data_IF_202698598430
#
_entry.id   IF_202698598430
#
_cell.length_a   1.000
_cell.length_b   1.000
_cell.length_c   1.000
_cell.angle_alpha   90.00
_cell.angle_beta   90.00
_cell.angle_gamma   90.00
#
_symmetry.space_group_name_H-M   'P 1'
#
loop_
_entity.id
_entity.type
_entity.pdbx_description
1 polymer ?
#
# COMPACT_ATOMS: atom_id res chain seq x y z
N UNK A 1 49.43 -2.09 41.77
CA UNK A 1 50.18 -2.95 42.77
C UNK A 1 49.33 -4.33 42.34
N UNK A 2 50.60 -5.82 42.20
CA UNK A 2 50.66 -6.91 41.73
C UNK A 2 49.80 -7.22 40.94
N UNK A 3 50.43 -7.95 39.76
CA UNK A 3 50.66 -9.48 39.41
C UNK A 3 49.65 -9.89 39.38
N UNK A 4 49.27 -11.17 38.33
CA UNK A 4 50.17 -11.64 36.87
C UNK A 4 49.22 -12.21 36.29
N UNK A 5 49.39 -12.80 35.01
CA UNK A 5 49.17 -13.74 33.77
C UNK A 5 50.49 -14.11 33.30
N UNK A 6 50.65 -15.32 33.96
CA UNK A 6 52.37 -15.93 33.11
C UNK A 6 51.16 -16.62 31.61
N UNK A 7 51.65 -16.69 30.49
CA UNK A 7 52.49 -16.49 29.79
C UNK A 7 52.81 -18.26 29.17
N UNK A 8 52.79 -17.99 27.83
CA UNK A 8 53.55 -19.03 27.24
C UNK A 8 53.52 -18.77 25.49
N UNK A 9 54.00 -18.14 24.32
CA UNK A 9 55.11 -18.31 23.74
C UNK A 9 54.59 -18.82 22.04
N UNK A 10 54.87 -17.91 21.34
CA UNK A 10 56.13 -17.91 20.74
C UNK A 10 56.52 -18.54 19.53
N UNK A 11 56.31 -17.99 18.31
CA UNK A 11 57.16 -17.91 17.11
C UNK A 11 56.61 -17.38 16.37
N UNK A 12 56.67 -15.96 15.66
CA UNK A 12 57.22 -14.88 14.90
C UNK A 12 58.04 -15.53 13.73
N UNK A 13 58.28 -15.62 12.44
CA UNK A 13 58.91 -14.78 11.80
C UNK A 13 57.85 -14.75 10.00
N UNK A 14 57.20 -13.44 9.67
CA UNK A 14 58.11 -12.43 9.15
C UNK A 14 58.58 -12.63 7.66
N UNK A 15 58.16 -12.15 6.80
CA UNK A 15 58.23 -10.92 5.67
C UNK A 15 58.56 -11.82 4.53
N UNK A 16 57.92 -11.50 3.16
CA UNK A 16 58.77 -10.19 2.21
C UNK A 16 57.47 -10.33 0.72
N UNK A 17 57.58 -8.53 0.71
CA UNK A 17 56.91 -8.46 -0.58
C UNK A 17 58.10 -8.60 -1.86
N UNK A 18 57.33 -8.93 -2.91
CA UNK A 18 57.74 -8.44 -3.80
C UNK A 18 56.76 -8.37 -4.55
N UNK A 19 56.80 -6.75 -5.49
CA UNK A 19 56.43 -6.16 -6.19
C UNK A 19 56.67 -6.38 -7.97
N UNK A 20 56.38 -6.91 -8.42
CA UNK A 20 57.01 -6.36 -10.31
C UNK A 20 55.71 -6.50 -11.10
N UNK A 21 56.02 -5.64 -12.05
CA UNK A 21 54.66 -5.23 -13.11
C UNK A 21 55.30 -5.52 -14.13
N UNK A 22 53.87 -5.69 -15.05
CA UNK A 22 54.06 -5.26 -16.89
C UNK A 22 53.91 -6.79 -17.93
N UNK A 23 52.75 -7.10 -18.56
CA UNK A 23 53.19 -6.45 -19.90
C UNK A 23 51.75 -6.82 -20.40
N UNK A 24 51.56 -5.68 -21.11
CA UNK A 24 50.73 -6.22 -22.37
C UNK A 24 50.80 -6.35 -23.18
N UNK A 25 49.52 -7.37 -23.97
CA UNK A 25 49.48 -8.08 -25.25
C UNK A 25 48.24 -7.23 -26.07
N UNK A 26 47.95 -6.65 -26.69
CA UNK A 26 46.86 -6.04 -27.35
C UNK A 26 47.29 -6.47 -28.69
N UNK A 27 46.39 -7.41 -29.39
CA UNK A 27 46.78 -8.19 -30.72
C UNK A 27 45.52 -7.25 -31.81
N UNK A 28 46.12 -6.90 -33.09
CA UNK A 28 45.41 -6.03 -34.23
C UNK A 28 45.26 -6.59 -35.30
N UNK A 29 44.58 -6.94 -35.84
CA UNK A 29 44.85 -7.29 -37.30
C UNK A 29 43.58 -6.83 -37.84
N UNK A 30 43.41 -6.90 -39.16
CA UNK A 30 42.42 -5.79 -40.16
C UNK A 30 41.34 -6.10 -40.97
N UNK A 31 40.57 -5.09 -41.48
CA UNK A 31 39.97 -4.78 -42.49
C UNK A 31 39.50 -5.78 -43.88
N UNK A 32 38.46 -6.00 -44.14
CA UNK A 32 37.66 -6.36 -45.11
C UNK A 32 37.03 -5.43 -45.48
N UNK A 33 36.86 -4.75 -46.55
CA UNK A 33 36.21 -4.01 -47.42
C UNK A 33 35.35 -4.82 -48.91
N UNK A 34 34.02 -4.57 -48.52
CA UNK A 34 33.30 -4.63 -49.74
C UNK A 34 32.80 -3.60 -50.06
N UNK A 35 32.88 -3.09 -50.71
CA UNK A 35 32.06 -1.96 -51.76
C UNK A 35 31.48 -2.51 -52.76
N UNK A 36 29.74 -2.29 -53.05
CA UNK A 36 29.48 -2.19 -54.41
C UNK A 36 28.07 -1.58 -54.41
N UNK A 37 28.69 -0.41 -54.99
CA UNK A 37 27.56 0.73 -54.83
C UNK A 37 26.18 0.16 -55.74
N UNK A 38 25.04 0.35 -55.50
CA UNK A 38 24.10 0.81 -56.49
C UNK A 38 23.47 1.59 -55.98
N UNK A 39 23.44 3.04 -56.64
CA UNK A 39 22.86 3.97 -56.95
C UNK A 39 21.20 3.95 -56.95
N UNK A 40 19.67 4.08 -56.44
CA UNK A 40 18.65 4.53 -56.44
C UNK A 40 17.98 5.22 -55.41
N UNK A 41 18.00 6.85 -55.35
CA UNK A 41 17.03 7.14 -55.15
C UNK A 41 17.15 7.85 -53.01
N UNK A 42 17.84 8.93 -53.46
CA UNK A 42 17.35 9.58 -52.02
C UNK A 42 15.96 10.38 -52.33
N UNK A 43 15.65 9.60 -50.94
CA UNK A 43 14.23 10.25 -49.84
C UNK A 43 14.68 10.78 -48.74
N UNK A 44 15.12 11.76 -48.60
CA UNK A 44 15.82 12.15 -46.96
C UNK A 44 14.02 12.14 -46.25
N UNK A 45 13.52 11.00 -45.88
CA UNK A 45 13.14 11.33 -44.59
C UNK A 45 13.46 11.60 -43.71
N UNK A 46 13.04 13.10 -43.38
CA UNK A 46 13.39 13.81 -42.00
C UNK A 46 12.62 12.89 -40.83
N UNK A 47 13.43 12.64 -39.85
CA UNK A 47 13.08 12.12 -38.63
C UNK A 47 12.15 13.29 -37.99
N UNK A 48 11.05 12.84 -37.62
CA UNK A 48 10.20 13.84 -36.98
C UNK A 48 11.00 12.97 -35.07
N UNK A 49 11.14 14.64 -34.61
CA UNK A 49 11.84 14.29 -33.40
C UNK A 49 10.70 13.78 -32.21
N UNK A 50 9.76 13.22 -32.91
CA UNK A 50 8.29 12.76 -31.60
C UNK A 50 8.03 11.37 -32.08
N UNK A 51 8.30 10.98 -30.66
CA UNK A 51 7.96 9.47 -30.07
C UNK A 51 9.09 8.92 -30.21
N UNK A 52 10.42 9.20 -29.08
CA UNK A 52 11.01 8.00 -28.99
C UNK A 52 10.10 6.87 -28.25
N UNK A 53 10.00 5.66 -28.11
CA UNK A 53 9.03 4.47 -28.13
C UNK A 53 9.48 4.50 -26.92
N UNK A 54 8.98 4.59 -25.78
CA UNK A 54 9.57 4.13 -24.07
C UNK A 54 9.53 2.92 -24.13
N UNK A 55 10.98 2.48 -24.10
CA UNK A 55 11.80 1.13 -24.29
C UNK A 55 10.89 0.51 -23.13
N UNK A 56 10.43 -0.48 -23.09
CA UNK A 56 9.66 -1.60 -22.07
C UNK A 56 10.83 -2.56 -21.54
N UNK A 57 11.21 -2.57 -20.14
CA UNK A 57 12.47 -2.94 -19.72
C UNK A 57 12.35 -4.40 -20.17
N UNK A 58 13.85 -4.97 -21.02
CA UNK A 58 13.58 -6.22 -22.11
C UNK A 58 13.35 -7.56 -20.60
N UNK A 59 13.58 -7.25 -19.53
CA UNK A 59 13.98 -7.87 -18.62
C UNK A 59 12.32 -7.91 -17.73
N UNK A 60 11.07 -7.39 -17.70
CA UNK A 60 10.75 -7.15 -17.08
C UNK A 60 9.51 -8.64 -16.50
N UNK A 61 9.60 -8.50 -15.49
CA UNK A 61 9.06 -9.99 -15.05
C UNK A 61 7.46 -10.07 -15.04
N UNK A 62 6.80 -8.96 -15.50
CA UNK A 62 5.47 -9.31 -15.84
C UNK A 62 5.09 -7.85 -16.94
N UNK A 63 5.39 -8.24 -18.34
CA UNK A 63 5.78 -7.55 -19.81
C UNK A 63 4.23 -6.86 -19.77
N UNK A 64 3.17 -7.94 -19.52
CA UNK A 64 2.01 -7.26 -19.56
C UNK A 64 1.54 -6.03 -18.82
N UNK A 65 2.24 -5.77 -17.73
CA UNK A 65 1.72 -4.77 -16.91
C UNK A 65 3.90 -3.65 -16.82
N UNK A 66 4.46 -3.85 -17.73
CA UNK A 66 5.14 -2.95 -17.68
C UNK A 66 5.00 -1.67 -18.16
N UNK A 67 5.93 -1.04 -18.03
CA UNK A 67 6.38 -0.02 -18.45
C UNK A 67 7.45 1.17 -18.56
N UNK A 68 7.42 1.73 -19.00
CA UNK A 68 8.71 2.94 -19.41
C UNK A 68 9.97 2.37 -18.14
N UNK A 69 11.53 2.16 -18.38
CA UNK A 69 12.52 2.21 -17.00
C UNK A 69 12.48 3.85 -16.97
N UNK A 70 12.24 4.31 -15.94
CA UNK A 70 12.58 5.36 -14.92
C UNK A 70 13.92 6.13 -15.52
N UNK A 71 14.42 7.30 -15.36
CA UNK A 71 15.39 7.92 -15.76
C UNK A 71 16.40 7.23 -14.29
N UNK A 72 17.99 7.47 -15.06
CA UNK A 72 18.97 7.76 -14.33
C UNK A 72 18.18 8.23 -12.78
N UNK A 73 18.33 8.41 -11.72
CA UNK A 73 18.16 9.54 -10.32
C UNK A 73 18.90 10.81 -10.70
N UNK A 74 18.91 11.77 -10.67
CA UNK A 74 18.93 13.12 -10.85
C UNK A 74 19.87 13.31 -9.78
N UNK A 75 19.27 13.23 -8.25
CA UNK A 75 20.00 13.37 -7.33
C UNK A 75 19.39 14.11 -6.34
N UNK A 76 17.71 14.95 -6.78
CA UNK A 76 17.31 15.21 -6.05
C UNK A 76 15.93 14.93 -5.60
N UNK A 77 16.24 15.36 -4.05
CA UNK A 77 15.30 14.96 -3.11
C UNK A 77 14.54 15.69 -2.30
N UNK A 78 13.34 16.06 -2.17
CA UNK A 78 12.47 16.14 -1.40
C UNK A 78 12.12 15.84 -0.06
N UNK A 79 11.29 16.28 0.54
CA UNK A 79 10.69 15.88 2.17
C UNK A 79 9.22 15.55 1.86
N UNK A 80 8.74 14.73 2.48
CA UNK A 80 7.22 14.32 2.36
C UNK A 80 6.61 15.17 3.72
N UNK A 81 5.68 16.54 3.24
CA UNK A 81 5.53 17.14 4.38
C UNK A 81 3.97 16.90 4.55
N UNK A 82 3.05 16.51 3.20
CA UNK A 82 1.95 15.99 3.43
C UNK A 82 1.55 15.23 2.18
N UNK A 83 0.82 14.36 2.62
CA UNK A 83 -0.38 13.54 1.83
C UNK A 83 -1.23 14.20 1.77
N UNK A 84 -2.32 14.48 0.47
CA UNK A 84 -3.07 14.75 0.23
C UNK A 84 -4.15 13.57 -0.55
N UNK A 85 -5.59 13.30 0.17
CA UNK A 85 -5.85 11.92 -0.59
C UNK A 85 -7.20 12.78 -1.42
N UNK A 86 -7.52 12.55 -2.50
CA UNK A 86 -8.94 12.38 -2.76
C UNK A 86 -10.37 11.31 -3.06
N UNK A 87 -11.35 11.23 -2.87
CA UNK A 87 -12.27 10.57 -3.30
C UNK A 87 -12.25 10.03 -5.23
N UNK A 88 -11.89 11.11 -5.32
CA UNK A 88 -12.20 11.05 -7.30
C UNK A 88 -11.05 12.04 -7.50
N UNK A 89 -10.72 11.35 -9.39
CA UNK A 89 -9.50 12.22 -9.54
C UNK A 89 -9.07 14.11 -9.41
N UNK A 90 -8.34 14.77 -9.28
CA UNK A 90 -8.08 15.87 -9.25
C UNK A 90 -8.13 16.46 -10.31
N UNK A 91 -9.19 17.01 -10.50
CA UNK A 91 -9.15 17.72 -11.74
C UNK A 91 -7.83 18.35 -12.42
N UNK A 92 -7.37 19.11 -13.52
CA UNK A 92 -6.66 19.49 -13.63
C UNK A 92 -6.23 20.79 -13.52
N UNK A 93 -7.59 21.76 -13.20
CA UNK A 93 -7.76 23.08 -12.84
C UNK A 93 -7.92 23.09 -11.58
N UNK A 94 -8.37 22.20 -10.71
CA UNK A 94 -8.35 22.42 -9.11
C UNK A 94 -6.87 21.95 -9.14
N UNK A 95 -6.08 20.60 -9.78
CA UNK A 95 -4.61 20.72 -9.41
C UNK A 95 -3.70 21.71 -9.20
N UNK A 96 -4.05 22.71 -10.56
CA UNK A 96 -3.12 23.97 -10.71
C UNK A 96 -3.65 25.14 -9.68
N UNK A 97 -5.08 24.97 -9.35
CA UNK A 97 -5.42 26.39 -8.36
C UNK A 97 -5.01 25.65 -6.58
N UNK A 98 -4.48 24.29 -6.46
CA UNK A 98 -3.81 23.10 -5.19
C UNK A 98 -2.26 24.17 -5.70
N UNK A 99 -1.54 23.67 -6.13
CA UNK A 99 0.19 24.09 -6.64
C UNK A 99 0.01 25.50 -6.40
N UNK A 100 -0.66 26.28 -7.37
CA UNK A 100 -0.34 27.81 -6.34
C UNK A 100 -1.27 28.42 -5.73
N UNK A 101 -1.34 27.69 -4.66
CA UNK A 101 -1.62 28.17 -3.04
C UNK A 101 -0.33 28.54 -2.30
N UNK A 102 -0.70 29.83 -2.10
CA UNK A 102 0.32 30.60 -1.37
C UNK A 102 -0.47 31.06 0.25
N UNK A 103 1.03 30.88 0.97
CA UNK A 103 0.79 31.17 2.54
C UNK A 103 1.75 32.56 2.96
N UNK A 104 1.23 32.90 3.98
CA UNK A 104 1.48 34.31 4.29
C UNK A 104 0.28 35.50 4.15
N UNK A 105 1.21 36.95 4.19
CA UNK A 105 0.53 37.75 3.80
C UNK A 105 1.47 39.22 3.51
N UNK A 106 1.09 40.00 2.85
CA UNK A 106 1.68 41.26 2.13
C UNK A 106 3.17 40.93 1.76
N UNK A 107 4.07 41.36 2.35
CA UNK A 107 5.07 41.21 1.73
C UNK A 107 6.26 39.85 2.29
N UNK A 108 5.33 38.96 3.42
CA UNK A 108 5.91 37.42 3.03
C UNK A 108 4.85 36.40 2.48
N UNK A 109 4.06 37.00 1.71
CA UNK A 109 3.42 36.10 1.02
C UNK A 109 4.52 35.08 0.12
N UNK A 110 4.68 33.97 0.09
CA UNK A 110 5.33 33.17 0.00
C UNK A 110 4.34 31.66 -0.72
N UNK A 111 4.64 30.86 -1.95
CA UNK A 111 4.53 29.55 -2.29
C UNK A 111 4.39 28.61 -1.24
N UNK A 112 3.03 28.17 -1.71
CA UNK A 112 3.04 27.13 -0.14
C UNK A 112 3.59 25.65 -0.81
N UNK A 113 3.68 25.38 -1.53
CA UNK A 113 3.88 24.17 -2.04
C UNK A 113 5.78 24.20 -2.90
N UNK A 114 6.55 23.45 -2.76
CA UNK A 114 7.73 23.80 -3.37
C UNK A 114 8.04 22.68 -4.61
N UNK A 115 7.76 21.44 -4.41
CA UNK A 115 7.77 20.33 -4.86
C UNK A 115 6.75 19.30 -4.20
N UNK A 116 6.08 18.68 -5.99
CA UNK A 116 4.65 17.79 -5.65
C UNK A 116 4.83 16.68 -6.62
N UNK A 117 4.60 15.63 -6.35
CA UNK A 117 4.50 14.89 -7.04
C UNK A 117 2.79 13.82 -7.11
N UNK A 118 1.80 13.49 -8.62
CA UNK A 118 0.36 12.96 -8.53
C UNK A 118 0.74 11.44 -8.26
N UNK A 119 -0.42 10.90 -7.55
CA UNK A 119 -0.31 9.81 -7.32
C UNK A 119 -1.59 9.00 -7.55
N UNK A 120 -1.68 7.64 -8.01
CA UNK A 120 -3.11 7.06 -7.97
C UNK A 120 -3.10 6.25 -6.57
N UNK A 121 -3.62 6.77 -5.24
CA UNK A 121 -3.74 6.18 -4.48
C UNK A 121 -4.97 5.25 -3.65
N UNK A 122 -4.75 4.40 -2.89
CA UNK A 122 -6.03 3.39 -2.19
C UNK A 122 -5.62 2.72 -1.24
N UNK A 123 -6.26 1.65 -1.07
CA UNK A 123 -6.02 0.43 0.15
C UNK A 123 -6.58 -0.77 -0.38
N UNK A 124 -5.49 -1.77 -0.12
CA UNK A 124 -5.84 -3.18 0.01
C UNK A 124 -5.76 -3.84 1.30
N UNK A 125 -6.75 -4.99 1.56
CA UNK A 125 -6.97 -5.67 2.69
C UNK A 125 -6.50 -7.03 2.45
N UNK A 126 -5.39 -7.50 3.19
CA UNK A 126 -5.26 -8.76 3.20
C UNK A 126 -4.73 -9.41 4.76
N UNK A 127 -5.23 -10.57 5.15
CA UNK A 127 -5.67 -11.29 6.59
C UNK A 127 -5.71 -10.20 7.62
N UNK A 128 -7.18 -9.35 7.15
CA UNK A 128 -8.13 -8.35 8.02
C UNK A 128 -6.87 -7.00 8.26
N UNK A 129 -5.90 -7.21 7.65
CA UNK A 129 -5.56 -5.75 8.20
C UNK A 129 -5.59 -4.80 6.50
N UNK A 130 -6.01 -3.24 6.63
CA UNK A 130 -5.80 -2.26 5.52
C UNK A 130 -4.46 -2.13 5.76
N UNK A 131 -3.73 -1.88 4.47
CA UNK A 131 -2.86 -1.42 4.01
C UNK A 131 -3.08 -0.25 3.00
N UNK A 132 -1.47 0.87 3.05
CA UNK A 132 -1.83 1.69 1.95
C UNK A 132 -1.02 1.34 0.55
N UNK A 133 -2.07 1.19 -0.84
CA UNK A 133 -0.62 1.08 -1.72
C UNK A 133 -1.07 2.29 -2.69
N UNK A 134 -0.01 2.84 -3.49
CA UNK A 134 -0.05 3.64 -4.58
C UNK A 134 0.86 3.06 -5.59
N UNK A 135 -0.13 3.48 -6.96
CA UNK A 135 0.32 3.95 -8.22
C UNK A 135 1.41 4.96 -8.22
N UNK A 136 2.65 4.82 -8.63
CA UNK A 136 3.63 5.52 -8.76
C UNK A 136 4.01 6.32 -10.45
N UNK A 137 4.52 7.21 -10.62
CA UNK A 137 5.89 7.65 -11.36
C UNK A 137 6.83 7.48 -10.91
N UNK A 138 7.60 6.79 -11.12
CA UNK A 138 9.17 6.79 -10.91
C UNK A 138 9.57 7.55 -10.86
N UNK A 139 9.89 8.82 -12.00
CA UNK A 139 10.71 9.97 -12.10
C UNK A 139 10.06 10.87 -11.47
N UNK A 140 8.80 11.48 -10.88
CA UNK A 140 8.00 12.27 -10.21
C UNK A 140 8.47 11.93 -8.24
N UNK A 141 8.07 10.43 -8.30
CA UNK A 141 7.81 10.15 -6.46
C UNK A 141 8.73 9.77 -5.99
N UNK A 142 10.26 8.83 -6.87
CA UNK A 142 11.28 8.97 -6.40
C UNK A 142 12.39 9.26 -5.40
N UNK A 143 12.16 10.79 -5.61
CA UNK A 143 12.25 11.75 -4.74
C UNK A 143 12.08 12.29 -3.60
N UNK A 144 11.05 11.69 -3.33
CA UNK A 144 10.13 11.84 -1.76
C UNK A 144 10.77 10.99 -1.06
N UNK A 145 11.58 9.71 -1.71
CA UNK A 145 11.79 8.44 -0.45
C UNK A 145 12.83 8.07 0.03
N UNK A 146 13.64 9.22 0.94
CA UNK A 146 14.67 9.43 0.74
C UNK A 146 16.09 8.57 0.29
N UNK A 147 17.32 9.04 1.14
CA UNK A 147 17.89 8.99 -0.44
C UNK A 147 18.22 7.19 -0.58
N UNK A 148 18.06 6.20 0.32
CA UNK A 148 18.47 5.22 0.46
C UNK A 148 17.34 4.10 -0.84
N UNK A 149 16.15 4.95 -0.94
CA UNK A 149 15.48 4.10 -1.57
C UNK A 149 15.19 4.27 -2.96
N UNK A 150 15.82 6.09 -3.21
CA UNK A 150 15.84 6.90 -4.18
C UNK A 150 17.20 6.63 -4.85
N UNK A 151 18.01 6.06 -4.45
CA UNK A 151 19.09 5.35 -5.43
C UNK A 151 19.21 3.78 -5.40
N UNK A 152 18.01 3.55 -5.10
CA UNK A 152 18.18 1.50 -5.44
C UNK A 152 17.56 1.70 -6.70
N UNK A 153 18.26 1.61 -8.05
CA UNK A 153 18.04 1.80 -9.15
C UNK A 153 17.01 0.22 -9.49
N UNK A 154 17.52 -0.45 -8.72
CA UNK A 154 16.83 -2.35 -9.24
C UNK A 154 15.29 -2.08 -8.74
N UNK A 155 14.50 -1.12 -7.52
CA UNK A 155 13.47 -1.03 -6.91
C UNK A 155 12.61 -0.47 -8.00
N UNK A 156 13.25 0.60 -8.73
CA UNK A 156 12.49 1.71 -9.38
C UNK A 156 12.31 0.54 -11.51
N UNK A 157 13.27 0.08 -11.36
CA UNK A 157 13.20 -0.97 -12.40
C UNK A 157 12.43 -2.59 -12.43
N UNK A 158 12.50 -2.69 -10.87
CA UNK A 158 11.41 -3.77 -11.11
C UNK A 158 9.71 -2.84 -11.12
N UNK A 159 9.57 -1.94 -10.37
CA UNK A 159 8.23 -1.39 -10.56
C UNK A 159 8.10 -1.03 -11.76
N UNK A 160 8.90 -0.47 -12.34
CA UNK A 160 8.50 -0.35 -13.94
C UNK A 160 8.14 -1.83 -14.87
N UNK A 161 9.22 -2.86 -14.47
CA UNK A 161 9.16 -4.00 -15.19
C UNK A 161 8.20 -4.86 -14.63
N UNK A 162 6.99 -4.29 -14.29
CA UNK A 162 5.46 -4.77 -13.66
C UNK A 162 5.55 -6.01 -12.13
N UNK A 163 6.25 -5.46 -11.20
CA UNK A 163 6.55 -5.71 -10.15
C UNK A 163 6.07 -4.63 -8.92
N UNK A 164 5.30 -5.45 -7.75
CA UNK A 164 5.26 -4.12 -6.55
C UNK A 164 6.77 -4.45 -5.66
N UNK A 165 7.00 -2.91 -4.83
CA UNK A 165 7.58 -3.20 -4.10
C UNK A 165 7.17 -2.58 -2.86
N UNK A 166 7.39 -3.46 -1.30
CA UNK A 166 6.88 -3.16 -0.20
C UNK A 166 7.60 -2.99 0.65
N UNK A 167 7.16 -1.43 1.75
CA UNK A 167 8.00 -1.36 2.54
C UNK A 167 8.63 -2.28 3.06
N UNK A 168 9.65 -1.86 3.82
CA UNK A 168 10.56 -3.46 4.41
C UNK A 168 10.02 -3.14 5.95
N UNK A 169 9.60 -2.65 6.46
CA UNK A 169 9.29 -2.43 7.88
C UNK A 169 7.71 -3.96 7.67
N UNK A 170 7.22 -4.08 6.75
CA UNK A 170 5.78 -5.04 6.30
C UNK A 170 6.62 -6.23 6.03
N UNK A 171 7.86 -6.63 6.01
CA UNK A 171 8.04 -7.76 5.14
C UNK A 171 7.69 -9.14 6.41
N UNK A 172 7.32 -8.78 7.98
CA UNK A 172 6.91 -9.21 8.95
C UNK A 172 5.40 -9.57 8.82
N UNK A 173 4.50 -8.50 8.63
CA UNK A 173 3.22 -8.72 8.41
C UNK A 173 2.47 -8.83 7.39
N UNK A 174 2.67 -8.42 6.04
CA UNK A 174 2.05 -8.70 4.91
C UNK A 174 2.71 -10.17 4.69
N UNK A 175 1.52 -11.03 4.19
CA UNK A 175 1.68 -12.34 3.66
C UNK A 175 1.81 -12.57 2.36
N UNK A 176 3.08 -12.86 1.97
CA UNK A 176 3.75 -13.38 0.82
C UNK A 176 4.10 -14.81 0.83
N UNK A 177 3.63 -15.27 -0.39
CA UNK A 177 3.46 -16.74 -0.46
C UNK A 177 4.73 -17.26 -1.16
N UNK A 178 4.55 -18.56 -1.36
CA UNK A 178 6.30 -19.28 -1.09
C UNK A 178 7.00 -19.24 -2.03
N UNK A 179 6.26 -18.28 -3.13
CA UNK A 179 6.95 -17.99 -4.42
C UNK A 179 7.65 -16.48 -4.36
N UNK A 180 7.16 -15.83 -3.74
CA UNK A 180 7.47 -14.18 -3.56
C UNK A 180 6.62 -13.65 -3.85
N UNK A 181 4.70 -13.62 -4.25
CA UNK A 181 3.45 -12.87 -4.86
C UNK A 181 2.93 -12.66 -3.48
N UNK A 182 2.75 -11.37 -3.42
CA UNK A 182 1.41 -10.96 -2.61
C UNK A 182 0.00 -10.69 -3.28
N UNK A 183 -0.75 -10.65 -2.94
CA UNK A 183 -2.03 -10.86 -3.41
C UNK A 183 -3.22 -9.67 -2.96
N UNK A 184 -3.47 -8.67 -3.91
CA UNK A 184 -3.90 -7.56 -4.13
C UNK A 184 -4.99 -7.66 -4.48
N UNK A 185 -6.62 -7.60 -3.28
CA UNK A 185 -7.47 -7.93 -3.84
C UNK A 185 -7.65 -9.16 -4.90
N UNK A 186 -7.96 -9.04 -6.45
CA UNK A 186 -8.22 -10.43 -7.17
C UNK A 186 -6.63 -11.06 -7.86
N UNK A 187 -5.84 -10.06 -7.68
CA UNK A 187 -4.39 -9.69 -8.54
C UNK A 187 -3.63 -10.31 -7.40
N UNK A 188 -2.10 -11.31 -8.12
CA UNK A 188 -1.53 -11.96 -7.18
C UNK A 188 0.24 -11.32 -8.17
N UNK A 189 0.57 -10.31 -7.32
CA UNK A 189 1.69 -9.10 -8.19
C UNK A 189 3.13 -9.76 -7.68
N UNK A 190 4.41 -10.19 -8.14
CA UNK A 190 5.85 -10.35 -7.91
C UNK A 190 6.22 -9.36 -6.94
N UNK A 191 6.70 -9.94 -5.74
CA UNK A 191 7.25 -8.62 -5.01
C UNK A 191 8.89 -8.77 -5.27
N UNK A 192 8.95 -7.58 -6.47
CA UNK A 192 10.10 -7.08 -6.41
C UNK A 192 11.24 -6.65 -6.09
N UNK A 193 10.72 -6.02 -4.67
CA UNK A 193 11.37 -5.28 -3.44
C UNK A 193 11.16 -5.16 -2.73
N UNK A 194 11.87 -5.35 -1.43
CA UNK A 194 11.67 -4.79 -0.13
C UNK A 194 12.33 -3.17 0.08
N UNK A 195 11.64 -2.29 -0.08
CA UNK A 195 11.44 -0.71 -0.01
C UNK A 195 11.79 -0.44 1.51
N UNK A 196 13.18 0.14 1.00
CA UNK A 196 13.53 1.24 2.36
C UNK A 196 13.08 2.24 2.49
N UNK A 197 12.06 2.73 1.56
CA UNK A 197 11.84 4.14 1.61
C UNK A 197 10.87 5.11 3.00
N UNK A 198 11.62 5.88 2.81
CA UNK A 198 10.55 6.70 4.29
C UNK A 198 9.65 7.28 4.01
N UNK A 199 9.02 7.32 2.75
CA UNK A 199 7.37 7.89 3.07
C UNK A 199 6.36 7.24 3.61
N UNK A 200 6.02 7.68 4.61
CA UNK A 200 5.21 7.07 5.44
C UNK A 200 3.88 7.31 5.22
N UNK A 201 3.20 6.09 5.23
CA UNK A 201 1.52 5.94 4.57
C UNK A 201 1.62 5.67 3.01
N UNK A 202 3.14 5.06 2.35
CA UNK A 202 2.86 3.94 1.26
C UNK A 202 3.45 2.53 1.80
N UNK A 203 2.85 1.80 1.87
CA UNK A 203 2.81 0.39 2.31
C UNK A 203 3.71 -0.53 1.04
N UNK A 204 2.97 -0.33 0.09
CA UNK A 204 2.98 -0.89 -1.34
C UNK A 204 3.24 0.25 -1.86
N UNK A 205 3.77 0.11 -3.48
CA UNK A 205 4.29 1.18 -4.76
C UNK A 205 4.21 -0.17 -5.98
N UNK A 206 3.90 0.33 -7.01
CA UNK A 206 3.40 -0.07 -8.42
C UNK A 206 3.49 0.96 -9.21
N UNK A 207 3.39 0.57 -10.12
CA UNK A 207 3.75 1.25 -11.65
C UNK A 207 2.01 1.74 -12.02
N UNK A 208 1.98 2.70 -12.87
CA UNK A 208 0.68 3.36 -13.37
C UNK A 208 -0.06 2.38 -13.99
N UNK A 209 0.12 0.91 -14.85
CA UNK A 209 -1.04 -0.16 -15.24
C UNK A 209 -1.34 -0.94 -14.37
N UNK A 210 -0.76 -1.40 -12.81
CA UNK A 210 -1.10 -2.34 -12.04
C UNK A 210 -2.34 -1.11 -11.52
N UNK A 211 -1.78 0.03 -10.97
CA UNK A 211 -2.85 1.09 -10.14
C UNK A 211 -4.04 0.94 -11.16
N UNK A 212 -4.38 0.84 -12.28
CA UNK A 212 -5.47 0.76 -13.39
C UNK A 212 -6.12 -0.80 -13.38
N UNK A 213 -5.53 -1.64 -13.51
CA UNK A 213 -5.74 -3.10 -13.16
C UNK A 213 -5.82 -3.36 -11.88
N UNK A 214 -6.12 -3.00 -10.40
CA UNK A 214 -6.50 -2.72 -9.40
C UNK A 214 -7.50 -2.13 -9.36
N UNK A 215 -7.62 -0.95 -9.98
CA UNK A 215 -9.06 -0.42 -10.12
C UNK A 215 -8.47 1.07 -9.16
N UNK A 216 -7.51 1.33 -8.70
CA UNK A 216 -6.73 2.76 -8.26
C UNK A 216 -7.45 3.69 -9.29
N UNK A 217 -8.35 5.00 -7.97
CA UNK A 217 -8.52 6.08 -8.92
C UNK A 217 -7.00 7.24 -9.43
N UNK A 218 -7.32 7.13 -10.50
CA UNK A 218 -5.91 7.76 -11.66
C UNK A 218 -5.88 9.41 -10.87
N UNK A 219 -4.48 10.05 -10.42
CA UNK A 219 -4.56 10.99 -9.95
C UNK A 219 -5.55 11.64 -8.82
N UNK A 220 -5.68 10.66 -7.97
CA UNK A 220 -6.51 10.74 -6.96
C UNK A 220 -5.84 11.32 -5.71
N UNK A 221 -4.89 11.25 -5.76
CA UNK A 221 -3.69 11.86 -4.24
C UNK A 221 -2.88 12.69 -4.83
N UNK A 222 -1.84 13.29 -4.13
CA UNK A 222 -0.79 14.38 -4.44
C UNK A 222 -0.24 14.14 -2.95
N UNK A 223 1.45 13.85 -3.40
CA UNK A 223 2.59 14.22 -2.15
C UNK A 223 3.31 15.69 -2.64
N UNK A 224 3.05 16.51 -1.36
CA UNK A 224 3.60 17.31 -1.33
C UNK A 224 5.10 17.79 -0.40
N UNK A 225 5.74 18.46 -0.98
CA UNK A 225 6.57 19.39 -0.16
C UNK A 225 6.43 20.81 -0.07
N UNK A 226 6.31 21.37 0.97
CA UNK A 226 5.97 22.74 1.54
C UNK A 226 7.26 23.26 1.64
N UNK A 227 8.23 22.93 1.50
CA UNK A 227 9.76 23.39 1.65
C UNK A 227 10.03 24.54 3.20
N UNK A 228 10.27 25.97 2.79
CA UNK A 228 9.99 26.98 4.11
C UNK A 228 8.66 27.31 4.32
N UNK A 229 7.51 26.64 3.73
CA UNK A 229 6.32 27.02 4.50
C UNK A 229 6.00 26.06 5.46
N UNK A 230 5.37 26.67 6.44
CA UNK A 230 5.22 25.74 7.14
C UNK A 230 3.74 24.80 6.56
N UNK A 231 3.90 22.71 6.82
CA UNK A 231 2.94 22.07 6.28
C UNK A 231 1.60 22.77 7.21
N UNK A 232 1.42 23.06 8.64
CA UNK A 232 0.19 23.29 9.09
C UNK A 232 -0.68 24.73 8.28
N UNK A 233 0.51 25.63 7.83
CA UNK A 233 -0.26 27.35 6.84
C UNK A 233 -0.75 26.80 5.44
N UNK A 234 -0.10 25.76 5.30
CA UNK A 234 -0.35 25.15 3.85
C UNK A 234 -1.93 24.47 3.45
N UNK A 235 -1.94 23.67 4.83
CA UNK A 235 -2.85 22.75 4.96
C UNK A 235 -4.40 23.50 5.03
N UNK A 236 -4.24 24.53 6.54
CA UNK A 236 -4.73 25.74 6.76
C UNK A 236 -5.59 26.83 5.37
N UNK A 237 -4.73 26.70 4.58
CA UNK A 237 -5.02 27.59 3.27
C UNK A 237 -5.57 26.67 2.52
N UNK A 238 -5.22 25.59 2.29
CA UNK A 238 -5.98 24.25 1.43
C UNK A 238 -7.13 24.02 2.05
N UNK A 239 -7.43 24.30 3.13
CA UNK A 239 -9.18 23.69 3.76
C UNK A 239 -9.84 25.61 3.46
N UNK A 240 -9.28 26.33 3.47
CA UNK A 240 -9.95 27.21 2.92
C UNK A 240 -10.40 28.12 1.60
N UNK A 241 -9.93 27.23 0.86
CA UNK A 241 -9.88 27.27 -0.46
C UNK A 241 -10.88 26.39 -1.48
N UNK A 242 -10.76 25.12 -0.94
CA UNK A 242 -11.96 24.02 -1.50
C UNK A 242 -12.03 23.35 -0.76
N UNK A 243 -12.20 23.65 0.76
CA UNK A 243 -12.85 23.19 1.64
C UNK A 243 -12.82 21.95 2.26
N UNK A 244 -13.12 21.92 3.66
CA UNK A 244 -11.97 20.78 4.83
C UNK A 244 -12.38 19.31 4.07
N UNK A 245 -13.68 19.65 3.59
CA UNK A 245 -14.31 18.11 2.99
C UNK A 245 -13.89 17.63 2.03
N UNK A 246 -13.14 18.11 0.75
CA UNK A 246 -12.27 18.22 -0.32
C UNK A 246 -10.98 17.06 -0.30
N UNK A 247 -10.24 17.48 0.57
CA UNK A 247 -9.36 16.60 0.82
C UNK A 247 -8.89 16.07 2.11
N UNK A 248 -8.90 14.60 1.85
CA UNK A 248 -7.48 13.78 3.37
C UNK A 248 -6.63 14.52 3.82
N UNK A 249 -6.39 15.36 4.31
CA UNK A 249 -4.71 15.90 4.32
C UNK A 249 -4.23 15.25 5.66
N UNK A 250 -3.15 14.46 5.31
CA UNK A 250 -2.48 13.68 6.21
C UNK A 250 -0.56 14.40 6.28
N UNK A 251 -0.39 15.02 7.34
CA UNK A 251 0.73 15.32 7.75
C UNK A 251 1.90 13.95 8.31
N UNK A 252 3.03 13.86 7.40
CA UNK A 252 3.87 12.63 7.04
C UNK A 252 4.84 13.15 8.28
N UNK A 253 4.72 13.54 9.24
CA UNK A 253 5.98 14.08 9.80
C UNK A 253 5.74 13.05 11.14
N UNK A 254 7.02 12.40 11.73
CA UNK A 254 6.98 11.64 12.74
C UNK A 254 6.35 11.75 13.95
N UNK A 255 5.73 13.42 14.32
CA UNK A 255 5.62 13.71 15.49
C UNK A 255 4.17 13.41 15.08
N UNK A 256 3.35 14.28 14.38
CA UNK A 256 2.01 13.89 13.71
C UNK A 256 1.27 12.36 13.62
N UNK A 257 1.48 11.75 13.08
CA UNK A 257 1.88 9.76 12.95
C UNK A 257 1.39 8.81 14.03
N UNK A 258 2.35 9.52 15.35
CA UNK A 258 2.88 8.70 16.53
C UNK A 258 1.11 9.57 17.24
N UNK A 259 0.59 10.51 17.22
CA UNK A 259 -0.80 11.27 17.66
C UNK A 259 -1.88 11.48 16.93
N UNK A 260 -2.20 10.65 15.34
CA UNK A 260 -3.25 10.33 14.35
C UNK A 260 -4.16 12.04 14.99
N UNK A 261 -3.77 12.79 13.70
CA UNK A 261 -4.92 13.99 13.73
C UNK A 261 -5.58 13.77 14.54
N UNK A 262 -6.31 14.04 15.68
CA UNK A 262 -8.07 14.21 15.83
C UNK A 262 -9.02 15.14 15.37
N UNK A 263 -7.95 16.15 14.78
CA UNK A 263 -9.23 17.02 13.82
C UNK A 263 -9.11 16.62 12.70
N UNK A 264 -8.71 15.99 11.64
CA UNK A 264 -9.14 15.38 10.07
C UNK A 264 -9.65 14.22 10.16
N UNK A 265 -10.57 13.84 8.84
CA UNK A 265 -10.71 12.61 8.93
C UNK A 265 -10.08 12.12 7.77
N UNK A 266 -9.88 10.85 7.71
CA UNK A 266 -8.99 10.08 7.29
C UNK A 266 -9.74 9.85 5.61
N UNK A 267 -9.61 8.86 4.38
CA UNK A 267 -10.40 8.43 3.61
C UNK A 267 -9.63 6.99 2.90
N UNK A 268 -10.32 6.25 3.37
CA UNK A 268 -10.13 4.80 2.92
C UNK A 268 -10.82 4.55 1.39
N UNK A 269 -10.27 4.29 0.86
CA UNK A 269 -10.66 3.75 -1.22
C UNK A 269 -9.99 2.86 -0.98
N UNK A 270 -11.09 1.51 -0.94
CA UNK A 270 -10.65 0.05 -0.95
C UNK A 270 -10.65 -0.24 -2.37
N UNK A 271 -9.26 -0.78 -3.03
CA UNK A 271 -9.53 -2.02 -4.43
C UNK A 271 -9.49 -3.12 -4.07
N UNK A 272 -10.39 -4.34 -5.08
CA UNK A 272 -10.45 -5.38 -5.22
C UNK A 272 -12.06 -5.73 -4.78
N UNK A 273 -12.19 -6.96 -4.50
CA UNK A 273 -13.64 -7.43 -4.14
C UNK A 273 -14.25 -6.96 -2.64
N UNK A 274 -13.73 -6.19 -2.17
CA UNK A 274 -14.25 -5.15 -1.43
C UNK A 274 -14.49 -3.81 -1.35
N UNK A 275 -14.13 -3.59 -2.45
CA UNK A 275 -14.41 -1.95 -3.03
C UNK A 275 -16.01 -1.90 -3.71
N UNK A 276 -16.74 -2.63 -3.94
CA UNK A 276 -18.65 -2.62 -3.52
C UNK A 276 -18.89 -2.16 -2.32
N UNK A 277 -18.06 -3.50 -1.45
CA UNK A 277 -19.12 -3.16 -0.05
C UNK A 277 -18.50 -2.00 1.00
N UNK A 278 -17.53 -1.43 0.50
CA UNK A 278 -17.18 -0.23 1.60
C UNK A 278 -17.29 0.88 0.89
N UNK A 279 -17.24 1.04 -0.03
CA UNK A 279 -17.01 2.31 -0.92
C UNK A 279 -16.71 3.26 -0.36
N UNK A 280 -16.70 4.08 -0.99
CA UNK A 280 -15.60 5.77 0.33
C UNK A 280 -16.17 5.48 1.59
N UNK A 281 -14.89 5.35 2.20
CA UNK A 281 -15.15 5.54 3.91
C UNK A 281 -14.58 6.82 4.43
N UNK A 282 -15.25 7.32 5.43
CA UNK A 282 -14.33 8.45 5.77
C UNK A 282 -14.51 8.65 7.36
N UNK A 283 -13.63 8.55 7.97
CA UNK A 283 -13.06 8.60 9.49
C UNK A 283 -12.59 9.35 10.47
N UNK A 284 -12.97 9.90 11.52
CA UNK A 284 -11.83 10.56 12.15
C UNK A 284 -11.51 9.77 13.58
N UNK A 285 -10.35 9.87 14.07
CA UNK A 285 -9.65 9.46 14.65
C UNK A 285 -10.28 9.71 16.30
N UNK A 286 -11.08 9.13 17.36
CA UNK A 286 -11.38 10.04 18.56
C UNK A 286 -10.72 9.25 19.53
N UNK A 287 -9.82 8.93 19.71
CA UNK A 287 -8.63 8.55 20.55
C UNK A 287 -9.28 6.89 21.08
N UNK A 288 -8.49 6.46 22.29
CA UNK A 288 -8.48 4.91 22.83
C UNK A 288 -8.39 3.87 21.41
N UNK A 289 -7.76 4.11 20.39
CA UNK A 289 -7.99 3.22 19.33
C UNK A 289 -8.90 2.92 18.43
N UNK A 290 -10.33 4.12 18.78
CA UNK A 290 -11.15 4.01 18.04
C UNK A 290 -11.36 4.99 16.91
N UNK A 291 -12.34 5.21 16.06
CA UNK A 291 -12.59 5.95 14.62
C UNK A 291 -14.48 6.27 15.12
N UNK A 292 -14.50 7.35 14.41
CA UNK A 292 -15.69 7.81 13.95
C UNK A 292 -16.16 7.95 12.58
N UNK A 293 -16.41 6.79 12.34
CA UNK A 293 -16.73 6.42 10.93
C UNK A 293 -18.16 8.08 10.19
N UNK A 294 -17.91 8.32 9.05
CA UNK A 294 -18.91 9.34 8.43
C UNK A 294 -20.33 9.14 8.72
N UNK A 295 -21.18 9.86 9.85
CA UNK A 295 -22.62 9.20 9.60
C UNK A 295 -23.10 8.89 8.68
N UNK A 296 -23.36 9.75 7.64
CA UNK A 296 -23.68 9.05 6.40
C UNK A 296 -23.39 7.96 5.18
N UNK A 297 -22.31 7.54 5.77
CA UNK A 297 -21.86 6.23 5.32
C UNK A 297 -22.30 5.12 6.02
N UNK A 298 -22.13 5.29 7.78
CA UNK A 298 -23.09 4.40 8.58
C UNK A 298 -24.42 4.17 8.20
N UNK A 299 -24.84 5.47 7.98
CA UNK A 299 -26.37 5.41 7.56
C UNK A 299 -26.70 4.39 6.36
N UNK A 300 -25.83 4.39 5.32
CA UNK A 300 -26.14 3.65 4.18
C UNK A 300 -25.54 2.56 3.80
N UNK A 301 -24.44 1.66 4.77
CA UNK A 301 -24.19 0.89 4.92
C UNK A 301 -24.18 -0.40 6.01
N UNK A 302 -24.46 0.40 6.98
CA UNK A 302 -24.48 -0.59 8.12
C UNK A 302 -25.91 -0.55 8.47
N UNK A 303 -26.58 -2.10 8.94
CA UNK A 303 -27.67 -2.29 8.95
C UNK A 303 -27.41 -3.39 10.46
N UNK A 304 -29.12 -3.08 11.14
CA UNK A 304 -29.68 -4.34 12.12
C UNK A 304 -30.39 -5.43 11.62
N UNK A 305 -29.88 -6.68 11.95
CA UNK A 305 -31.24 -7.61 11.30
C UNK A 305 -30.82 -8.69 12.05
N UNK A 306 -31.90 -9.29 11.98
CA UNK A 306 -32.41 -11.05 13.13
C UNK A 306 -31.45 -11.47 11.49
N UNK A 307 -30.37 -12.43 12.27
CA UNK A 307 -29.53 -13.71 11.68
C UNK A 307 -30.13 -15.03 12.53
N UNK A 308 -29.79 -16.72 12.24
CA UNK A 308 -29.92 -17.07 12.72
C UNK A 308 -28.96 -17.64 13.71
N UNK A 309 -29.21 -18.43 14.86
CA UNK A 309 -28.17 -18.52 16.17
C UNK A 309 -27.91 -17.17 16.92
N UNK A 310 -27.17 -16.12 16.63
CA UNK A 310 -26.95 -14.96 17.13
C UNK A 310 -27.60 -14.12 17.35
N UNK A 311 -29.08 -14.08 16.54
CA UNK A 311 -30.49 -13.30 17.18
C UNK A 311 -29.72 -11.97 15.94
N UNK A 312 -30.41 -10.61 16.98
CA UNK A 312 -30.18 -9.75 16.40
C UNK A 312 -28.88 -9.04 15.87
N UNK A 313 -27.99 -8.43 14.99
CA UNK A 313 -26.48 -8.31 14.83
C UNK A 313 -26.42 -6.80 13.98
N UNK A 314 -25.25 -6.41 13.64
CA UNK A 314 -25.32 -4.89 13.25
C UNK A 314 -23.76 -5.34 12.69
N UNK A 315 -23.86 -5.26 11.43
CA UNK A 315 -23.40 -5.45 10.43
C UNK A 315 -23.51 -4.46 9.34
N UNK A 316 -22.34 -4.75 8.04
CA UNK A 316 -22.23 -3.83 6.60
C UNK A 316 -23.77 -4.75 5.74
N UNK A 317 -24.47 -4.59 5.12
CA UNK A 317 -25.78 -4.67 4.44
C UNK A 317 -25.23 -5.80 3.41
N UNK A 318 -24.35 -5.45 2.71
CA UNK A 318 -23.64 -6.33 1.47
C UNK A 318 -22.99 -7.27 2.16
N UNK A 319 -22.66 -8.00 3.75
CA UNK A 319 -22.86 -8.74 4.30
C UNK A 319 -23.62 -9.80 4.49
N UNK A 320 -24.78 -9.18 5.15
CA UNK A 320 -25.69 -9.46 5.61
C UNK A 320 -26.56 -10.91 4.62
N UNK A 321 -26.56 -10.48 3.33
CA UNK A 321 -27.50 -11.95 2.66
C UNK A 321 -26.53 -12.92 2.52
N UNK A 322 -25.41 -13.05 3.21
CA UNK A 322 -24.52 -14.33 3.02
C UNK A 322 -24.34 -14.08 4.38
N UNK A 323 -24.08 -13.65 5.28
CA UNK A 323 -24.15 -14.18 6.66
C UNK A 323 -25.37 -15.20 6.94
N UNK A 324 -26.48 -14.41 6.79
CA UNK A 324 -27.92 -15.30 6.90
C UNK A 324 -27.73 -16.68 5.99
N UNK A 325 -27.34 -16.81 5.00
CA UNK A 325 -27.09 -18.03 4.08
C UNK A 325 -26.09 -19.18 4.70
N UNK A 326 -24.77 -18.38 5.13
CA UNK A 326 -23.92 -19.22 5.88
C UNK A 326 -24.78 -19.96 7.51
N UNK A 327 -25.14 -18.48 8.26
CA UNK A 327 -25.57 -19.12 9.96
C UNK A 327 -26.98 -20.49 9.91
N UNK A 328 -27.86 -20.01 8.49
CA UNK A 328 -28.76 -21.20 7.97
C UNK A 328 -28.46 -22.36 7.62
N UNK A 329 -27.57 -22.68 6.89
CA UNK A 329 -26.38 -23.85 6.76
C UNK A 329 -26.10 -24.26 7.76
N UNK A 330 -25.30 -23.60 8.93
CA UNK A 330 -24.57 -24.46 10.14
C UNK A 330 -26.16 -24.86 10.64
N UNK A 331 -27.20 -24.17 10.54
CA UNK A 331 -28.36 -24.96 11.38
C UNK A 331 -28.92 -26.07 10.75
N UNK A 332 -28.61 -26.22 9.31
CA UNK A 332 -29.33 -27.45 8.17
C UNK A 332 -28.33 -28.51 8.89
N UNK A 333 -27.40 -28.02 9.05
CA UNK A 333 -26.39 -29.39 9.32
C UNK A 333 -26.13 -29.83 10.86
N UNK A 334 -27.17 -29.12 11.62
CA UNK A 334 -26.90 -29.13 12.95
C UNK A 334 -25.94 -29.03 13.64
N UNK A 335 -25.32 -28.08 13.48
CA UNK A 335 -23.85 -27.45 13.83
C UNK A 335 -24.08 -26.37 14.77
N UNK A 336 -25.80 -26.31 14.63
CA UNK A 336 -25.96 -24.45 15.78
C UNK A 336 -25.13 -24.43 17.19
N UNK A 337 -24.99 -26.01 18.10
CA UNK A 337 -24.44 -25.96 19.12
C UNK A 337 -22.40 -25.51 18.75
N UNK A 338 -22.17 -25.38 18.05
CA UNK A 338 -21.01 -25.34 17.84
C UNK A 338 -20.56 -23.74 17.22
N UNK A 339 -21.92 -22.71 17.14
CA UNK A 339 -21.41 -21.39 17.42
C UNK A 339 -22.36 -20.89 19.28
N UNK A 340 -21.39 -20.17 20.01
CA UNK A 340 -21.76 -19.88 21.27
C UNK A 340 -22.64 -18.36 21.11
N UNK A 341 -23.75 -18.14 21.12
CA UNK A 341 -24.15 -16.60 20.77
C UNK A 341 -23.55 -15.86 21.84
N UNK A 342 -23.38 -16.54 22.99
CA UNK A 342 -22.97 -15.36 24.42
C UNK A 342 -21.25 -14.94 23.92
N UNK A 343 -21.02 -15.74 23.26
CA UNK A 343 -19.40 -16.08 23.12
C UNK A 343 -19.11 -14.56 21.75
N UNK A 344 -20.42 -14.36 21.07
CA UNK A 344 -19.86 -13.60 19.98
C UNK A 344 -19.50 -12.32 20.46
N UNK A 345 -18.36 -11.57 19.90
CA UNK A 345 -18.16 -10.06 19.76
C UNK A 345 -18.15 -8.86 18.81
N UNK A 346 -19.09 -9.25 18.31
CA UNK A 346 -19.81 -8.03 17.53
C UNK A 346 -19.21 -8.45 16.20
N UNK A 347 -19.67 -7.40 14.87
CA UNK A 347 -19.37 -7.61 13.89
C UNK A 347 -18.88 -5.88 13.69
N UNK A 348 -20.00 -4.76 13.46
CA UNK A 348 -19.39 -3.28 13.47
C UNK A 348 -19.32 -2.99 14.76
N UNK A 349 -17.44 -2.55 14.60
CA UNK A 349 -17.05 -2.09 15.69
C UNK A 349 -15.69 -0.99 15.49
N UNK A 350 -16.03 0.30 14.82
CA UNK A 350 -15.03 1.27 14.48
C UNK A 350 -13.57 1.16 15.29
N UNK A 351 -12.59 0.60 15.24
CA UNK A 351 -11.19 0.64 15.68
C UNK A 351 -10.29 0.56 14.86
N UNK A 352 -9.46 0.89 15.48
CA UNK A 352 -7.80 0.39 14.80
C UNK A 352 -7.78 -0.85 15.45
N UNK A 353 -6.75 -1.87 15.07
CA UNK A 353 -6.24 -2.88 15.29
C UNK A 353 -5.46 -2.48 16.48
N UNK A 354 -5.26 -3.61 17.41
CA UNK A 354 -4.66 -3.38 19.03
C UNK A 354 -3.06 -2.62 18.66
N UNK A 355 -2.61 -1.92 19.08
CA UNK A 355 -1.11 -1.73 19.29
C UNK A 355 -0.97 -1.07 17.33
N UNK A 356 -2.03 -0.50 16.61
CA UNK A 356 -1.59 -0.41 15.32
C UNK A 356 -2.21 0.97 15.36
N UNK A 357 -1.75 1.38 13.67
CA UNK A 357 -2.77 2.80 13.45
C UNK A 357 -3.57 1.83 12.29
N UNK A 358 -3.45 0.55 11.88
CA UNK A 358 -4.10 0.13 10.84
C UNK A 358 -5.76 -0.32 11.32
N UNK A 359 -6.73 0.21 10.19
CA UNK A 359 -8.11 -0.18 10.25
C UNK A 359 -8.55 -2.16 10.64
N UNK A 360 -9.24 -2.15 11.57
CA UNK A 360 -9.91 -3.08 11.42
C UNK A 360 -11.00 -3.75 10.26
N UNK A 361 -11.28 -4.68 10.08
CA UNK A 361 -11.94 -5.20 8.97
C UNK A 361 -13.28 -4.96 9.75
N UNK A 362 -13.39 -4.81 11.38
CA UNK A 362 -15.08 -4.70 12.02
C UNK A 362 -15.35 -3.19 12.09
N UNK A 363 -14.02 -2.19 11.41
CA UNK A 363 -14.91 -1.03 11.27
C UNK A 363 -15.88 -0.76 10.13
N UNK A 364 -15.52 -1.37 9.32
CA UNK A 364 -17.09 -1.57 8.44
C UNK A 364 -17.53 -2.26 8.04
N UNK A 365 -17.87 -3.06 9.52
CA UNK A 365 -18.93 -3.68 9.57
C UNK A 365 -18.77 -5.60 8.69
N UNK A 366 -18.06 -5.62 8.37
CA UNK A 366 -17.14 -6.87 7.59
C UNK A 366 -16.22 -8.19 8.20
N UNK A 367 -16.57 -8.42 9.85
CA UNK A 367 -15.88 -8.87 10.24
C UNK A 367 -16.92 -9.64 11.23
N UNK A 368 -16.73 -10.53 11.94
CA UNK A 368 -17.13 -11.38 12.93
C UNK A 368 -16.12 -11.95 14.03
N UNK A 369 -16.28 -12.25 14.70
CA UNK A 369 -15.84 -12.72 16.11
C UNK A 369 -16.42 -13.73 16.36
N UNK A 370 -16.21 -15.20 16.61
CA UNK A 370 -17.25 -15.73 17.24
C UNK A 370 -16.25 -16.92 18.12
N UNK A 371 -17.40 -17.22 19.76
CA UNK A 371 -16.87 -18.32 20.41
C UNK A 371 -15.36 -17.81 21.17
N UNK A 372 -14.92 -16.38 21.28
CA UNK A 372 -13.50 -15.72 21.73
C UNK A 372 -12.94 -16.00 22.38
N UNK A 373 -13.56 -16.77 23.84
CA UNK A 373 -12.85 -17.64 24.75
C UNK A 373 -12.08 -18.54 24.27
N UNK A 374 -12.39 -19.70 23.32
CA UNK A 374 -12.12 -20.27 22.99
C UNK A 374 -11.26 -20.75 21.64
N UNK A 375 -11.20 -18.92 21.48
CA UNK A 375 -10.44 -18.95 20.06
C UNK A 375 -9.40 -17.81 19.92
N UNK A 376 -8.89 -17.17 21.10
CA UNK A 376 -8.17 -16.12 20.86
C UNK A 376 -6.92 -16.14 19.97
N UNK A 377 -6.56 -15.26 19.52
CA UNK A 377 -5.36 -14.68 18.52
C UNK A 377 -3.75 -15.43 18.87
N UNK A 378 -3.79 -15.56 18.20
CA UNK A 378 -1.78 -16.46 18.37
C UNK A 378 -2.29 -17.99 18.81
N UNK A 379 -3.32 -18.78 19.22
CA UNK A 379 -3.68 -20.20 19.45
C UNK A 379 -4.29 -20.69 17.99
N UNK A 380 -4.73 -22.19 18.23
CA UNK A 380 -5.23 -22.88 16.95
C UNK A 380 -6.00 -22.75 17.00
N UNK A 381 -6.96 -22.15 18.18
CA UNK A 381 -8.52 -22.33 18.38
C UNK A 381 -8.87 -23.06 18.36
N UNK A 382 -10.27 -23.41 18.35
CA UNK A 382 -11.29 -24.47 18.86
C UNK A 382 -12.31 -24.31 17.89
N UNK A 383 -11.95 -23.57 17.23
CA UNK A 383 -13.66 -23.55 16.11
C UNK A 383 -14.02 -24.46 15.00
N UNK A 384 -15.03 -25.23 15.25
CA UNK A 384 -15.13 -26.59 14.24
C UNK A 384 -15.17 -26.01 12.90
N UNK A 385 -14.40 -27.17 12.19
CA UNK A 385 -14.04 -26.85 11.06
C UNK A 385 -15.02 -27.29 9.89
N UNK A 386 -15.73 -27.60 10.53
CA UNK A 386 -17.05 -28.01 9.33
C UNK A 386 -17.98 -26.15 9.08
N UNK A 387 -18.30 -25.72 10.44
CA UNK A 387 -18.38 -24.08 9.79
C UNK A 387 -17.72 -23.59 9.59
N UNK A 388 -16.28 -23.49 10.15
CA UNK A 388 -15.27 -22.81 9.02
C UNK A 388 -15.72 -22.99 7.32
N UNK A 389 -15.72 -24.49 7.06
CA UNK A 389 -15.93 -25.29 5.81
C UNK A 389 -17.35 -23.89 5.05
N UNK A 390 -18.58 -23.55 6.04
CA UNK A 390 -19.72 -23.34 5.32
C UNK A 390 -19.52 -21.64 5.41
N UNK A 391 -18.81 -21.36 6.15
CA UNK A 391 -17.73 -19.88 6.13
C UNK A 391 -17.74 -19.67 4.99
N UNK A 392 -16.48 -20.15 4.58
CA UNK A 392 -15.74 -20.50 3.31
C UNK A 392 -16.43 -20.38 2.23
N UNK A 393 -17.33 -21.40 2.25
CA UNK A 393 -18.52 -21.59 0.97
C UNK A 393 -19.25 -20.46 0.38
N UNK A 394 -19.59 -19.96 1.50
CA UNK A 394 -20.32 -18.93 1.44
C UNK A 394 -19.64 -17.23 1.67
N UNK A 395 -18.58 -17.22 0.91
CA UNK A 395 -17.56 -16.20 0.70
C UNK A 395 -16.88 -15.42 2.11
N UNK A 396 -16.83 -15.76 2.97
CA UNK A 396 -15.68 -15.51 3.89
C UNK A 396 -14.24 -16.22 3.82
N UNK A 397 -13.17 -15.15 4.46
CA UNK A 397 -12.20 -15.68 5.14
C UNK A 397 -12.41 -15.82 6.44
N UNK A 398 -11.59 -16.86 6.80
CA UNK A 398 -11.17 -17.74 8.16
C UNK A 398 -10.04 -17.13 8.33
N UNK A 399 -9.73 -16.52 10.00
CA UNK A 399 -8.52 -15.61 10.78
C UNK A 399 -7.39 -16.69 10.64
N UNK A 400 -8.29 -18.04 11.66
CA UNK A 400 -7.25 -19.13 11.62
C UNK A 400 -6.27 -20.01 10.59
N UNK A 401 -6.35 -19.61 8.82
CA UNK A 401 -5.40 -19.77 8.28
C UNK A 401 -4.28 -18.84 8.18
N UNK A 402 -4.29 -17.67 8.98
CA UNK A 402 -3.05 -16.73 8.27
C UNK A 402 -2.21 -17.12 9.37
N UNK A 403 -0.85 -16.11 8.90
CA UNK A 403 0.34 -16.51 9.25
C UNK A 403 0.29 -16.27 11.15
N UNK A 404 -0.10 -14.95 11.34
CA UNK A 404 -0.62 -14.67 12.73
C UNK A 404 -1.96 -15.18 12.97
N UNK A 405 -2.55 -16.64 13.16
CA UNK A 405 -3.69 -17.27 13.68
C UNK A 405 -4.67 -16.20 13.91
N UNK A 406 -5.58 -15.69 13.40
CA UNK A 406 -6.95 -15.43 14.79
C UNK A 406 -8.05 -16.38 14.25
N UNK A 407 -8.50 -17.29 15.30
CA UNK A 407 -9.10 -18.20 14.92
C UNK A 407 -11.02 -17.95 15.19
N UNK A 408 -11.17 -16.86 16.36
CA UNK A 408 -12.41 -16.68 15.82
C UNK A 408 -12.86 -15.50 15.35
N UNK A 409 -11.62 -15.23 14.60
CA UNK A 409 -12.26 -14.16 13.54
C UNK A 409 -12.53 -14.44 12.28
N UNK A 410 -13.67 -14.14 11.74
CA UNK A 410 -13.98 -14.32 10.23
C UNK A 410 -14.74 -12.72 9.58
N UNK A 411 -14.13 -12.92 8.17
CA UNK A 411 -14.64 -11.58 7.17
C UNK A 411 -15.00 -11.84 6.14
N UNK A 412 -15.96 -10.91 5.69
CA UNK A 412 -16.03 -11.02 4.35
C UNK A 412 -14.95 -11.25 3.18
N UNK A 413 -14.65 -12.04 2.20
CA UNK A 413 -13.47 -12.15 1.45
C UNK A 413 -13.42 -11.96 -0.06
N UNK A 414 -15.39 -12.28 -0.73
CA UNK A 414 -16.18 -12.05 -1.58
C UNK A 414 -17.25 -11.75 -1.86
N UNK A 415 -17.74 -10.83 -2.26
CA UNK A 415 -19.46 -10.95 -2.78
C UNK A 415 -19.73 -11.79 -3.18
N UNK A 416 -20.89 -12.90 -2.63
CA UNK A 416 -21.52 -13.84 -3.06
C UNK A 416 -22.76 -14.06 -3.54
N UNK A 417 -23.68 -13.99 -4.32
CA UNK A 417 -25.22 -13.49 -3.98
C UNK A 417 -25.87 -15.53 -3.83
N UNK A 418 -26.33 -15.34 -2.55
CA UNK A 418 -27.24 -16.32 -1.94
C UNK A 418 -28.51 -16.60 -3.10
N UNK A 419 -28.90 -17.16 -4.14
CA UNK A 419 -30.07 -17.20 -4.80
C UNK A 419 -30.85 -16.56 -5.29
#
# INVERSE_FOLDING_TARGET
MAVARAAQRRARRTAKRCVVATSALLVVLPLGLTACAGSAGTAEEKADPTRAAEEIPANAADPDHAVAAPAAFDGTLFGDDLLLVSEDTIPEDELKQLLDVTVGTGKDRKKGIAAHTALSYGNFTVDGKLYDIAAVDADGFRGFTGQTSAEFDEQWDRIAGGEVAVAQAMQRELPVDGEGYLTVGKQRIHVGAWSPSEVDGVDAMVNAKWGEELGLREGNAILINTGIASPQAVRDRIVKVFGKERFSITALDIVAQRGLDLDTFQTVVPVGGFSDAVGVFRYTPIGGGRIAPDPAWVSSHIVTEQVPILGSVTCNKFMMPQLKAALAEVVSRGLEKEIHREEYAGCYYPRFIAGSSTLSNHSFGLALDFNVPGNQRGTVGEMNREVVAIFKYWGFAWGGDWAWTDPMHFELAKIVNPG
#
